data_IF_089283115986
#
_entry.id   IF_089283115986
#
_cell.length_a   1.000
_cell.length_b   1.000
_cell.length_c   1.000
_cell.angle_alpha   90.00
_cell.angle_beta   90.00
_cell.angle_gamma   90.00
#
_symmetry.space_group_name_H-M   'P 1'
#
loop_
_entity.id
_entity.type
_entity.pdbx_description
1 polymer ?
#
# COMPACT_ATOMS: atom_id res chain seq x y z
N UNK A 1 32.55 19.49 -5.52
CA UNK A 1 31.90 18.87 -7.13
C UNK A 1 31.43 17.71 -6.85
N UNK A 2 30.18 17.60 -6.19
CA UNK A 2 29.75 16.19 -6.20
C UNK A 2 27.90 15.90 -5.53
N UNK A 3 27.54 17.53 -5.98
CA UNK A 3 25.94 17.60 -5.69
C UNK A 3 25.02 17.73 -6.20
N UNK A 4 24.99 17.68 -8.20
CA UNK A 4 24.48 17.69 -9.04
C UNK A 4 23.67 16.62 -9.74
N UNK A 5 24.24 15.42 -9.68
CA UNK A 5 23.78 14.53 -10.27
C UNK A 5 22.60 14.23 -10.09
N UNK A 6 21.13 14.77 -9.57
CA UNK A 6 20.15 14.29 -9.00
C UNK A 6 18.92 14.95 -9.69
N UNK A 7 19.04 16.59 -10.07
CA UNK A 7 18.84 17.34 -10.08
C UNK A 7 18.04 17.12 -12.07
N UNK A 8 18.49 16.97 -13.16
CA UNK A 8 17.49 16.91 -14.12
C UNK A 8 18.07 15.78 -14.55
N UNK A 9 17.77 14.68 -13.94
CA UNK A 9 18.05 12.87 -15.13
C UNK A 9 16.88 13.07 -16.20
N UNK A 10 17.48 12.99 -17.43
CA UNK A 10 16.62 13.50 -18.67
C UNK A 10 15.92 11.88 -18.43
N UNK A 11 14.73 11.19 -19.33
CA UNK A 11 14.19 10.23 -19.70
C UNK A 11 15.39 9.56 -20.42
N UNK A 12 16.09 9.93 -21.20
CA UNK A 12 17.30 9.33 -22.25
C UNK A 12 18.54 8.95 -20.97
N UNK A 13 19.02 9.72 -20.50
CA UNK A 13 19.95 9.67 -19.18
C UNK A 13 19.55 8.72 -18.56
N UNK A 14 18.09 8.78 -17.99
CA UNK A 14 17.55 7.47 -17.29
C UNK A 14 17.42 6.11 -17.72
N UNK A 15 17.25 5.59 -19.27
CA UNK A 15 17.29 4.60 -19.82
C UNK A 15 18.54 4.04 -20.29
N UNK A 16 19.76 5.29 -20.44
CA UNK A 16 21.21 4.68 -20.31
C UNK A 16 21.65 3.99 -18.87
N UNK A 17 21.08 4.33 -18.03
CA UNK A 17 21.60 4.66 -16.30
C UNK A 17 21.08 3.18 -15.89
N UNK A 18 19.21 2.85 -16.57
CA UNK A 18 18.91 1.62 -15.79
C UNK A 18 18.93 -0.10 -16.77
N UNK A 19 18.98 0.67 -17.77
CA UNK A 19 19.65 -0.73 -18.92
C UNK A 19 20.48 -1.81 -18.24
N UNK A 20 21.64 -1.40 -18.00
CA UNK A 20 22.80 -2.58 -17.37
C UNK A 20 22.08 -3.76 -15.80
N UNK A 21 21.13 -3.37 -15.80
CA UNK A 21 20.32 -3.40 -14.30
C UNK A 21 19.36 -4.59 -14.96
N UNK A 22 18.79 -4.55 -16.14
CA UNK A 22 17.92 -5.52 -16.60
C UNK A 22 17.65 -6.99 -16.25
N UNK A 23 19.62 -7.62 -16.42
CA UNK A 23 20.06 -8.48 -16.18
C UNK A 23 20.30 -8.71 -14.67
N UNK A 24 20.18 -7.67 -13.89
CA UNK A 24 20.83 -7.35 -12.36
C UNK A 24 19.69 -7.28 -11.65
N UNK A 25 19.78 -7.15 -10.34
CA UNK A 25 18.94 -7.02 -9.04
C UNK A 25 18.61 -5.63 -8.86
N UNK A 26 17.34 -5.14 -8.67
CA UNK A 26 17.03 -4.36 -7.79
C UNK A 26 17.64 -3.36 -6.70
N UNK A 27 18.06 -4.45 -5.67
CA UNK A 27 19.20 -3.61 -4.92
C UNK A 27 20.40 -3.36 -5.53
N UNK A 28 20.77 -3.87 -6.85
CA UNK A 28 22.12 -3.88 -7.47
C UNK A 28 22.23 -2.23 -7.88
N UNK A 29 20.57 -1.74 -8.51
CA UNK A 29 20.17 -0.87 -9.32
C UNK A 29 20.15 0.22 -7.83
N UNK A 30 19.78 0.16 -6.62
CA UNK A 30 19.61 0.49 -5.40
C UNK A 30 20.63 1.33 -5.55
N UNK A 31 22.12 0.66 -5.20
CA UNK A 31 23.33 0.79 -4.72
C UNK A 31 23.79 2.14 -6.15
N UNK A 32 23.65 1.37 -7.19
CA UNK A 32 24.26 2.47 -8.06
C UNK A 32 23.20 3.59 -8.35
N UNK A 33 22.65 4.11 -7.96
CA UNK A 33 21.32 5.43 -8.13
C UNK A 33 21.06 5.75 -7.04
N UNK A 34 21.41 5.50 -6.12
CA UNK A 34 21.53 6.15 -4.62
C UNK A 34 22.94 5.99 -4.07
N UNK A 35 23.87 7.39 -4.40
CA UNK A 35 24.95 7.64 -3.47
C UNK A 35 24.93 7.88 -2.36
N UNK A 36 23.63 8.47 -1.70
CA UNK A 36 24.44 9.38 -0.90
C UNK A 36 23.51 8.99 1.05
N UNK A 37 22.86 7.95 0.62
CA UNK A 37 22.28 7.12 1.88
C UNK A 37 20.95 7.97 2.33
N UNK A 38 20.44 8.85 1.43
CA UNK A 38 19.15 9.83 2.11
C UNK A 38 17.62 9.59 2.28
N UNK A 39 17.86 8.10 1.38
CA UNK A 39 16.39 7.66 1.05
C UNK A 39 16.14 6.24 1.70
N UNK A 40 15.29 5.99 2.54
CA UNK A 40 14.79 4.76 3.11
C UNK A 40 13.94 3.42 2.27
N UNK A 41 15.02 2.60 1.44
CA UNK A 41 14.00 1.78 0.89
C UNK A 41 13.25 0.83 1.65
N UNK A 42 11.89 0.38 1.51
CA UNK A 42 11.39 -0.50 2.18
C UNK A 42 11.00 -1.46 0.98
N UNK A 43 11.81 -3.02 1.41
CA UNK A 43 11.90 -4.25 0.66
C UNK A 43 10.90 -4.54 1.46
N UNK A 44 9.84 -5.43 0.52
CA UNK A 44 8.97 -6.03 0.43
C UNK A 44 8.83 -7.44 -0.27
N UNK A 45 9.30 -8.74 0.13
CA UNK A 45 9.10 -10.09 -0.37
C UNK A 45 7.53 -10.69 -0.81
N UNK A 46 6.97 -10.77 -1.67
CA UNK A 46 5.89 -11.72 -1.62
C UNK A 46 5.98 -13.17 -1.66
N UNK A 47 5.41 -14.03 -1.11
CA UNK A 47 5.44 -15.39 -0.80
C UNK A 47 4.81 -16.21 -2.34
N UNK A 48 5.30 -16.61 -3.08
CA UNK A 48 5.07 -17.30 -4.39
C UNK A 48 6.26 -18.42 -4.89
N UNK A 49 5.40 -19.07 -6.11
CA UNK A 49 6.09 -19.56 -6.71
C UNK A 49 7.70 -18.61 -7.45
N UNK A 50 7.08 -17.75 -7.53
CA UNK A 50 8.65 -16.52 -8.22
C UNK A 50 8.67 -16.03 -6.84
N UNK A 51 10.58 -15.99 -6.61
CA UNK A 51 10.47 -14.81 -5.73
C UNK A 51 10.16 -13.36 -6.61
N UNK A 52 9.30 -12.95 -5.90
CA UNK A 52 8.92 -11.38 -5.98
C UNK A 52 9.60 -10.23 -5.23
N UNK A 53 10.33 -9.26 -5.51
CA UNK A 53 10.75 -8.43 -4.52
C UNK A 53 10.50 -7.10 -4.99
N UNK A 54 10.13 -6.77 -4.27
CA UNK A 54 9.30 -5.11 -4.68
C UNK A 54 10.47 -4.13 -3.38
N UNK A 55 10.77 -2.61 -3.84
CA UNK A 55 11.42 -2.01 -3.26
C UNK A 55 10.83 -0.72 -3.56
N UNK A 56 10.43 0.15 -2.37
CA UNK A 56 9.64 1.45 -2.96
C UNK A 56 10.09 2.30 -1.96
N UNK A 57 10.23 4.10 -2.38
CA UNK A 57 11.11 4.63 -1.43
C UNK A 57 9.81 6.20 -1.66
N UNK A 58 10.10 6.91 -1.13
CA UNK A 58 8.95 8.10 -1.28
C UNK A 58 10.43 9.55 -1.38
N UNK A 59 10.23 10.36 -2.27
CA UNK A 59 11.19 11.16 -2.81
C UNK A 59 10.61 12.52 -2.31
N UNK A 60 8.90 12.48 -1.81
CA UNK A 60 8.51 14.01 -1.60
C UNK A 60 9.18 15.35 -2.31
N UNK A 61 8.23 14.89 -3.71
CA UNK A 61 8.92 16.19 -5.16
C UNK A 61 10.23 16.56 -5.28
N UNK A 62 11.63 15.28 -4.98
CA UNK A 62 12.68 15.30 -5.85
C UNK A 62 12.25 15.46 -7.42
N UNK A 63 12.94 16.04 -8.25
CA UNK A 63 13.00 15.91 -9.64
C UNK A 63 13.50 15.06 -10.17
N UNK A 64 12.20 14.20 -11.02
CA UNK A 64 12.51 13.22 -12.07
C UNK A 64 12.11 13.66 -13.38
N UNK A 65 12.79 13.58 -14.43
CA UNK A 65 12.52 14.38 -15.94
C UNK A 65 11.78 15.24 -15.77
N UNK A 66 12.71 16.72 -15.19
CA UNK A 66 12.22 17.89 -14.48
C UNK A 66 10.41 17.98 -14.27
N UNK A 67 10.97 17.18 -13.02
CA UNK A 67 9.05 16.91 -12.72
C UNK A 67 9.32 16.58 -11.09
N UNK A 68 8.61 17.08 -10.44
CA UNK A 68 8.98 16.48 -9.25
C UNK A 68 7.95 15.15 -8.98
N UNK A 69 9.04 13.82 -8.36
CA UNK A 69 8.31 12.64 -8.33
C UNK A 69 8.21 12.34 -6.81
N UNK A 70 7.01 11.71 -6.36
CA UNK A 70 6.29 11.38 -5.11
C UNK A 70 7.09 10.04 -4.48
N UNK A 71 7.51 8.89 -5.44
CA UNK A 71 7.58 7.96 -4.97
C UNK A 71 8.19 7.15 -6.41
N UNK A 72 9.28 6.34 -6.10
CA UNK A 72 10.02 5.36 -6.63
C UNK A 72 9.47 4.21 -6.43
N UNK A 73 8.85 2.65 -7.47
CA UNK A 73 9.32 1.24 -6.61
C UNK A 73 9.58 0.45 -7.84
N UNK A 74 10.03 -0.52 -7.61
CA UNK A 74 10.97 -1.74 -8.30
C UNK A 74 10.40 -3.11 -8.38
N UNK A 75 10.05 -3.15 -9.45
CA UNK A 75 9.64 -5.10 -9.39
C UNK A 75 11.07 -6.02 -9.31
N UNK A 76 11.35 -6.53 -8.37
CA UNK A 76 12.46 -7.69 -9.09
C UNK A 76 11.76 -8.85 -9.03
N UNK A 77 11.90 -9.54 -10.36
CA UNK A 77 11.25 -11.10 -10.11
C UNK A 77 12.48 -11.92 -11.01
N UNK A 78 12.77 -13.22 -9.86
CA UNK A 78 13.83 -14.05 -9.86
C UNK A 78 15.13 -13.69 -9.77
N UNK A 79 15.26 -12.78 -8.72
CA UNK A 79 16.72 -12.06 -9.39
C UNK A 79 17.19 -10.82 -10.18
N UNK A 80 16.14 -10.14 -11.24
CA UNK A 80 16.22 -9.41 -12.01
C UNK A 80 15.32 -8.41 -11.82
N UNK A 81 15.91 -7.41 -11.86
CA UNK A 81 14.67 -5.93 -12.54
C UNK A 81 13.54 -6.50 -13.52
N UNK A 82 12.26 -6.46 -13.08
CA UNK A 82 11.56 -6.22 -14.22
C UNK A 82 10.78 -5.07 -14.26
N UNK A 83 10.43 -4.47 -13.56
CA UNK A 83 10.36 -2.84 -13.59
C UNK A 83 10.51 -1.83 -12.54
N UNK A 84 10.39 -0.50 -13.21
CA UNK A 84 10.97 0.76 -12.62
C UNK A 84 9.64 1.81 -12.28
N UNK A 85 8.92 1.88 -11.27
CA UNK A 85 7.61 2.50 -11.18
C UNK A 85 8.17 4.06 -11.16
N UNK A 86 7.88 5.49 -11.48
CA UNK A 86 7.90 6.57 -11.03
C UNK A 86 6.85 7.18 -11.07
N UNK A 87 6.19 7.50 -9.65
CA UNK A 87 4.84 8.23 -9.56
C UNK A 87 5.34 9.61 -9.66
N UNK A 88 4.69 10.02 -10.41
CA UNK A 88 5.15 11.84 -10.79
C UNK A 88 3.92 12.87 -9.52
N UNK A 89 2.32 12.29 -9.77
CA UNK A 89 1.57 12.73 -9.74
C UNK A 89 0.54 11.45 -8.88
N UNK A 90 0.06 12.12 -7.52
CA UNK A 90 -1.42 11.21 -6.72
C UNK A 90 -1.59 12.00 -6.30
N UNK A 91 -3.29 11.78 -6.29
CA UNK A 91 -4.44 12.55 -5.68
C UNK A 91 -4.19 13.04 -4.37
N UNK A 92 -3.61 11.70 -3.75
CA UNK A 92 -3.38 11.28 -1.59
C UNK A 92 -2.65 12.07 -1.56
N UNK A 93 -1.34 12.20 -2.10
CA UNK A 93 0.43 12.63 -1.74
C UNK A 93 -0.03 14.01 -1.94
N UNK A 94 -0.47 14.60 -2.61
CA UNK A 94 -0.53 16.16 -3.99
C UNK A 94 -1.74 16.63 -2.72
N UNK A 95 -2.77 16.21 -2.11
CA UNK A 95 -3.77 17.08 -1.46
C UNK A 95 -2.59 17.06 0.03
N UNK A 96 -2.17 15.84 0.72
CA UNK A 96 -1.29 16.27 1.90
C UNK A 96 -0.27 16.88 1.83
N UNK A 97 0.48 17.08 0.49
CA UNK A 97 1.42 18.38 0.51
C UNK A 97 1.15 19.49 0.23
N UNK A 98 -0.32 19.64 -0.30
CA UNK A 98 -0.65 21.04 0.01
C UNK A 98 -1.65 21.40 1.13
N UNK A 99 -1.83 20.23 2.42
CA UNK A 99 -2.53 20.77 3.47
C UNK A 99 -4.30 20.83 2.96
N UNK A 100 -4.20 20.17 2.16
CA UNK A 100 -5.74 19.82 1.54
C UNK A 100 -6.21 18.23 2.17
N UNK A 101 -6.81 19.16 3.30
CA UNK A 101 -6.91 17.26 4.15
C UNK A 101 -8.71 17.69 3.88
N UNK A 102 -9.19 16.05 4.84
CA UNK A 102 -10.63 15.87 4.56
C UNK A 102 -11.72 17.25 5.17
N UNK A 103 -10.80 17.74 6.63
CA UNK A 103 -11.70 19.11 7.13
C UNK A 103 -10.83 19.76 7.33
N UNK A 104 -10.56 20.87 5.84
CA UNK A 104 -9.98 22.09 5.73
C UNK A 104 -10.19 23.04 5.55
N UNK A 105 -11.70 23.06 5.73
CA UNK A 105 -13.14 23.86 5.20
C UNK A 105 -12.88 24.50 4.16
N UNK A 106 -12.47 23.90 2.71
CA UNK A 106 -12.43 23.83 1.20
C UNK A 106 -13.67 23.43 0.84
N UNK A 107 -14.62 23.88 -0.10
CA UNK A 107 -15.64 23.52 -0.61
C UNK A 107 -14.33 22.00 -1.93
N UNK A 108 -15.36 20.95 -1.77
CA UNK A 108 -14.89 19.24 -2.35
C UNK A 108 -15.05 19.89 -3.58
N UNK A 109 -15.56 21.07 -4.32
CA UNK A 109 -15.68 21.87 -5.53
C UNK A 109 -14.28 22.50 -5.71
N UNK A 110 -13.98 23.05 -5.06
CA UNK A 110 -12.45 23.96 -4.85
C UNK A 110 -11.22 22.81 -4.76
N UNK A 111 -11.51 21.83 -4.10
CA UNK A 111 -10.36 20.80 -4.35
C UNK A 111 -9.90 19.75 -5.27
N UNK A 112 -11.15 19.60 -6.03
CA UNK A 112 -11.51 19.00 -7.22
C UNK A 112 -10.67 19.48 -8.50
N UNK A 113 -11.23 20.93 -8.16
CA UNK A 113 -10.27 21.99 -9.53
C UNK A 113 -9.33 22.17 -9.24
N UNK A 114 -8.57 21.78 -8.22
CA UNK A 114 -6.97 21.90 -7.89
C UNK A 114 -6.18 20.78 -8.32
N UNK A 115 -6.91 19.84 -8.00
CA UNK A 115 -6.64 18.24 -8.22
C UNK A 115 -6.84 18.17 -9.80
N UNK A 116 -7.17 18.73 -10.77
CA UNK A 116 -7.40 18.79 -12.01
C UNK A 116 -6.64 19.29 -12.77
N UNK A 117 -6.30 20.72 -12.06
CA UNK A 117 -5.16 21.59 -12.83
C UNK A 117 -3.81 20.77 -12.22
N UNK A 118 -3.69 20.44 -11.30
CA UNK A 118 -2.51 19.86 -10.66
C UNK A 118 -1.70 19.01 -11.74
N UNK A 119 -3.13 17.79 -12.14
CA UNK A 119 -2.87 16.49 -12.56
C UNK A 119 -2.74 17.17 -14.48
N UNK A 120 -3.53 18.07 -14.44
CA UNK A 120 -3.42 17.89 -16.00
C UNK A 120 -2.29 19.36 -16.12
N UNK A 121 -1.63 19.74 -15.47
CA UNK A 121 -0.26 20.36 -15.74
C UNK A 121 1.17 19.15 -15.27
N UNK A 122 1.09 18.38 -14.56
CA UNK A 122 1.46 16.87 -14.49
C UNK A 122 1.79 15.98 -16.03
N UNK A 123 0.55 15.81 -16.74
CA UNK A 123 0.38 15.08 -17.88
C UNK A 123 0.86 15.39 -18.80
N UNK A 124 0.68 16.73 -19.04
CA UNK A 124 1.32 17.51 -20.18
C UNK A 124 2.55 17.66 -19.93
N UNK A 125 3.63 17.75 -18.74
CA UNK A 125 4.77 18.16 -18.87
C UNK A 125 5.51 16.92 -19.18
N UNK A 126 4.65 15.55 -18.38
CA UNK A 126 5.53 14.54 -18.91
C UNK A 126 5.24 13.77 -19.73
N UNK A 127 4.51 13.93 -20.56
CA UNK A 127 4.19 13.78 -21.93
C UNK A 127 5.09 14.33 -23.09
N UNK A 128 5.35 15.53 -22.71
CA UNK A 128 6.05 16.19 -23.71
C UNK A 128 7.75 16.35 -23.47
N UNK A 129 7.80 15.96 -22.07
CA UNK A 129 8.80 15.19 -21.66
C UNK A 129 9.96 13.98 -22.46
N UNK A 130 8.79 13.07 -22.38
CA UNK A 130 9.16 12.04 -22.74
C UNK A 130 8.92 11.84 -24.48
N UNK A 131 8.45 13.13 -25.32
CA UNK A 131 8.33 13.34 -26.86
C UNK A 131 10.02 13.78 -26.99
N UNK A 132 11.16 13.62 -26.17
CA UNK A 132 12.60 13.57 -26.53
C UNK A 132 12.58 12.12 -26.60
N UNK A 133 12.47 11.45 -26.49
CA UNK A 133 12.46 10.03 -26.82
C UNK A 133 12.09 9.41 -28.47
N UNK A 134 11.16 10.25 -29.18
CA UNK A 134 10.70 10.15 -30.09
C UNK A 134 9.37 9.74 -30.45
N UNK A 135 8.81 9.41 -31.36
CA UNK A 135 7.41 9.06 -31.40
C UNK A 135 6.79 8.02 -30.57
N UNK A 136 5.95 8.24 -30.01
CA UNK A 136 4.95 7.39 -29.12
C UNK A 136 4.28 5.91 -30.15
N UNK A 137 3.88 5.32 -29.41
CA UNK A 137 2.58 4.13 -30.11
C UNK A 137 1.93 3.99 -28.95
N UNK A 138 0.79 3.53 -29.40
CA UNK A 138 -0.25 3.17 -28.20
C UNK A 138 -0.21 1.71 -27.75
N UNK A 139 -0.08 1.79 -26.79
CA UNK A 139 -0.20 0.28 -25.78
C UNK A 139 -1.32 0.06 -25.08
N UNK A 140 -1.85 -1.36 -24.58
CA UNK A 140 -2.46 -1.70 -23.52
C UNK A 140 -1.95 -2.21 -22.45
N UNK A 141 -1.86 -1.81 -21.30
CA UNK A 141 -1.50 -2.80 -20.24
C UNK A 141 -2.87 -3.00 -19.48
N UNK A 142 -3.49 -3.41 -18.40
CA UNK A 142 -3.97 -4.75 -17.43
C UNK A 142 -4.78 -5.42 -18.08
N UNK A 143 -5.68 -6.08 -17.57
CA UNK A 143 -6.59 -7.26 -18.14
C UNK A 143 -7.62 -6.96 -17.67
N UNK A 144 -8.98 -7.25 -18.40
CA UNK A 144 -10.03 -7.35 -18.39
C UNK A 144 -10.84 -6.13 -18.22
N UNK A 145 -11.21 -5.71 -17.20
CA UNK A 145 -12.05 -4.37 -17.07
C UNK A 145 -11.29 -3.22 -16.55
N UNK A 146 -9.68 -3.88 -15.99
CA UNK A 146 -8.61 -3.02 -15.81
C UNK A 146 -7.69 -2.40 -17.26
N UNK A 147 -7.88 -3.20 -17.93
CA UNK A 147 -7.48 -2.83 -19.45
C UNK A 147 -7.84 -1.46 -20.04
N UNK A 148 -6.54 -0.55 -19.94
CA UNK A 148 -6.53 0.96 -20.05
C UNK A 148 -5.31 0.94 -21.13
N UNK A 149 -5.97 2.03 -22.61
CA UNK A 149 -4.82 2.42 -23.42
C UNK A 149 -3.58 3.70 -22.84
N UNK A 150 -2.75 2.97 -22.94
CA UNK A 150 -0.92 4.06 -22.88
C UNK A 150 -0.73 4.36 -23.83
N UNK A 151 0.24 5.66 -23.69
CA UNK A 151 1.33 5.68 -25.13
C UNK A 151 2.71 5.32 -24.02
N UNK A 152 3.22 4.52 -25.44
CA UNK A 152 4.85 3.85 -24.60
C UNK A 152 5.37 4.59 -25.91
N UNK A 153 7.05 4.45 -25.21
CA UNK A 153 8.47 5.41 -26.01
C UNK A 153 8.99 4.33 -25.96
N UNK A 154 9.97 4.21 -26.71
CA UNK A 154 10.96 2.93 -26.88
C UNK A 154 12.54 3.78 -26.84
N UNK A 155 13.19 3.43 -25.72
CA UNK A 155 14.69 4.20 -26.30
C UNK A 155 15.86 3.14 -25.42
N UNK A 156 16.79 2.26 -26.73
CA UNK A 156 17.75 1.33 -26.10
C UNK A 156 16.92 0.39 -26.10
N UNK A 157 17.00 -0.44 -24.40
CA UNK A 157 16.69 -1.53 -24.32
C UNK A 157 15.13 -1.37 -23.54
N UNK A 158 14.75 0.13 -23.34
CA UNK A 158 14.06 -0.05 -22.19
C UNK A 158 12.93 0.66 -22.69
N UNK A 159 11.46 0.45 -22.72
CA UNK A 159 10.29 1.30 -22.88
C UNK A 159 9.81 2.10 -21.38
N UNK A 160 9.76 3.22 -21.96
CA UNK A 160 8.82 4.19 -21.13
C UNK A 160 6.83 4.00 -21.40
N UNK A 161 6.63 3.73 -20.24
CA UNK A 161 4.78 3.42 -20.66
C UNK A 161 4.48 4.93 -19.56
N UNK A 162 3.53 5.48 -20.58
CA UNK A 162 2.71 6.73 -19.90
C UNK A 162 1.47 6.21 -19.07
N UNK A 163 1.51 5.43 -18.08
CA UNK A 163 0.09 5.37 -17.23
C UNK A 163 -0.01 6.37 -16.66
N UNK A 164 -1.39 7.00 -16.86
CA UNK A 164 -1.85 8.07 -16.02
C UNK A 164 -3.59 7.89 -16.39
N UNK A 165 -4.04 7.90 -14.93
CA UNK A 165 -5.79 8.18 -14.65
C UNK A 165 -6.14 9.43 -14.01
N UNK A 166 -7.77 9.75 -14.76
CA UNK A 166 -7.49 11.40 -14.85
C UNK A 166 -8.13 11.38 -13.58
N UNK A 167 -6.94 12.68 -12.67
CA UNK A 167 -7.30 13.17 -11.49
C UNK A 167 -7.18 12.60 -9.97
N UNK A 168 -6.48 11.07 -10.79
CA UNK A 168 -5.99 10.21 -9.90
C UNK A 168 -4.48 9.74 -9.34
N UNK A 169 -3.77 9.66 -10.81
CA UNK A 169 -2.68 9.76 -10.83
C UNK A 169 -2.17 10.28 -12.14
N UNK A 170 -0.72 10.37 -12.41
CA UNK A 170 0.32 10.48 -13.47
C UNK A 170 1.35 9.52 -12.86
N UNK A 171 2.08 8.22 -14.03
CA UNK A 171 3.36 7.53 -13.47
C UNK A 171 4.07 7.07 -15.15
N UNK A 172 5.09 7.00 -14.51
CA UNK A 172 5.80 6.12 -16.23
C UNK A 172 5.84 4.70 -15.34
N UNK A 173 6.30 4.25 -15.91
CA UNK A 173 6.61 2.65 -15.51
C UNK A 173 7.76 2.36 -16.93
N UNK A 174 9.49 2.36 -16.32
CA UNK A 174 10.29 1.49 -17.22
C UNK A 174 10.02 0.47 -17.15
N UNK A 175 10.19 -0.41 -18.42
CA UNK A 175 10.50 -2.00 -18.71
C UNK A 175 11.26 -2.14 -19.49
N UNK A 176 12.13 -3.37 -19.23
CA UNK A 176 13.00 -3.71 -20.01
C UNK A 176 12.08 -4.25 -21.77
N UNK A 177 12.37 -3.85 -23.06
CA UNK A 177 11.51 -4.34 -24.25
C UNK A 177 10.93 -5.49 -24.24
N UNK A 178 11.80 -6.06 -24.41
CA UNK A 178 10.79 -7.32 -23.41
C UNK A 178 9.82 -7.85 -22.59
N UNK A 179 9.87 -6.88 -21.87
CA UNK A 179 9.04 -7.09 -20.73
C UNK A 179 7.12 -6.16 -20.82
N UNK A 180 7.67 -5.44 -21.79
CA UNK A 180 6.28 -4.55 -22.49
C UNK A 180 4.87 -5.75 -22.55
N UNK A 181 4.76 -7.02 -23.12
CA UNK A 181 4.08 -8.10 -23.15
C UNK A 181 3.74 -8.40 -22.14
N UNK A 182 4.17 -8.50 -21.24
CA UNK A 182 3.53 -8.80 -19.90
C UNK A 182 2.80 -7.96 -18.81
N UNK A 183 3.26 -6.57 -19.19
CA UNK A 183 1.77 -5.37 -18.17
C UNK A 183 0.65 -5.64 -19.13
N UNK A 184 0.64 -6.44 -20.09
CA UNK A 184 -0.33 -6.79 -20.69
C UNK A 184 -1.25 -7.97 -19.90
N UNK A 185 -0.48 -8.84 -20.00
CA UNK A 185 -0.82 -10.25 -19.58
C UNK A 185 -1.38 -10.27 -18.37
N UNK A 186 -2.60 -10.98 -17.92
CA UNK A 186 -2.81 -10.88 -16.49
C UNK A 186 -2.09 -11.67 -15.50
N UNK A 187 -1.01 -11.44 -14.54
CA UNK A 187 0.33 -11.89 -14.02
C UNK A 187 -0.74 -13.03 -12.59
N UNK A 188 -1.86 -12.64 -12.96
CA UNK A 188 -3.03 -13.30 -11.71
C UNK A 188 -2.02 -15.08 -11.68
N UNK A 189 -1.11 -15.16 -11.02
CA UNK A 189 -0.73 -16.19 -10.67
C UNK A 189 -1.75 -16.47 -9.06
N UNK A 190 -2.66 -17.44 -9.05
CA UNK A 190 -3.61 -17.43 -8.29
C UNK A 190 -2.14 -17.79 -6.30
N UNK A 191 -2.73 -17.39 -5.80
CA UNK A 191 -2.13 -17.97 -4.73
C UNK A 191 -2.69 -19.27 -4.22
N UNK A 192 -2.10 -20.20 -4.97
CA UNK A 192 -2.87 -21.94 -4.86
C UNK A 192 -1.61 -22.28 -3.48
N UNK A 193 -1.95 -21.48 -2.66
CA UNK A 193 -1.44 -21.73 -1.14
C UNK A 193 -2.76 -22.36 -0.31
N UNK A 194 -2.63 -23.17 0.60
CA UNK A 194 -3.18 -23.20 1.73
C UNK A 194 -3.19 -22.35 2.71
N UNK A 195 -3.97 -21.27 2.77
CA UNK A 195 -3.93 -20.32 3.93
C UNK A 195 -3.14 -20.59 4.81
N UNK A 196 -3.52 -21.56 5.50
CA UNK A 196 -3.36 -22.32 6.95
C UNK A 196 -2.12 -22.37 7.36
N UNK A 197 -1.35 -22.41 5.74
CA UNK A 197 0.02 -22.86 6.63
C UNK A 197 1.06 -21.83 6.81
N UNK A 198 0.13 -19.91 6.46
CA UNK A 198 0.37 -19.03 6.74
C UNK A 198 0.38 -18.68 8.40
N UNK A 199 -0.23 -19.42 9.15
CA UNK A 199 -0.40 -19.38 10.54
C UNK A 199 0.72 -20.04 11.16
N UNK A 200 1.08 -18.45 12.21
CA UNK A 200 2.23 -18.55 13.49
C UNK A 200 1.51 -19.00 14.56
N UNK A 201 2.15 -19.61 15.59
CA UNK A 201 1.72 -20.02 16.52
C UNK A 201 2.85 -20.55 17.28
N UNK A 202 3.24 -18.95 18.64
CA UNK A 202 4.27 -19.03 19.67
C UNK A 202 3.94 -19.62 20.32
N UNK A 203 5.23 -20.12 21.65
CA UNK A 203 4.80 -20.97 22.52
C UNK A 203 4.19 -19.88 23.27
N UNK A 204 4.09 -18.79 23.25
CA UNK A 204 3.65 -17.72 24.16
C UNK A 204 2.04 -17.78 24.29
N UNK A 205 1.83 -18.15 23.11
CA UNK A 205 0.32 -18.47 23.01
C UNK A 205 -0.03 -17.56 21.66
N UNK A 206 0.49 -16.88 20.94
CA UNK A 206 0.40 -16.24 19.76
C UNK A 206 0.19 -16.67 18.87
N UNK A 207 -0.96 -16.58 18.05
CA UNK A 207 -1.74 -17.22 16.99
C UNK A 207 -1.54 -15.88 16.00
N UNK A 208 -0.98 -15.75 14.92
CA UNK A 208 -1.28 -14.83 13.51
C UNK A 208 -1.26 -15.23 12.48
N UNK A 209 -1.96 -14.65 11.45
CA UNK A 209 -1.71 -14.77 10.03
C UNK A 209 -0.12 -13.53 9.54
N UNK A 210 0.66 -14.90 8.91
CA UNK A 210 1.81 -14.06 8.43
C UNK A 210 1.93 -13.82 6.89
N UNK A 211 3.01 -13.45 6.53
CA UNK A 211 3.00 -13.37 4.86
C UNK A 211 2.36 -12.23 4.15
N UNK A 212 2.14 -11.10 4.93
CA UNK A 212 1.21 -10.40 4.96
C UNK A 212 2.14 -9.23 4.22
N UNK A 213 1.67 -9.07 3.02
CA UNK A 213 2.82 -7.85 2.74
C UNK A 213 2.44 -6.29 3.32
N UNK A 214 3.87 -5.41 4.10
CA UNK A 214 3.59 -4.35 3.79
C UNK A 214 3.63 -3.16 2.83
N UNK A 215 2.53 -2.33 3.05
CA UNK A 215 2.49 -1.59 2.00
C UNK A 215 1.97 -0.16 3.49
N UNK A 216 3.03 0.55 2.72
CA UNK A 216 2.94 1.84 3.28
C UNK A 216 2.03 3.01 2.52
N UNK A 217 1.02 3.46 3.12
CA UNK A 217 0.36 4.73 2.68
C UNK A 217 1.04 5.89 2.55
N UNK A 218 2.22 6.39 3.46
CA UNK A 218 2.55 7.72 3.22
C UNK A 218 1.42 8.28 4.14
N UNK A 219 2.26 9.56 3.53
CA UNK A 219 1.06 10.60 4.28
C UNK A 219 -0.16 11.06 4.21
N UNK A 220 -0.75 10.47 2.70
CA UNK A 220 -2.11 10.34 2.21
C UNK A 220 -3.13 9.61 3.00
N UNK A 221 -4.01 9.81 3.01
CA UNK A 221 -5.39 9.33 3.52
C UNK A 221 -5.74 8.36 3.11
N UNK A 222 -5.03 7.37 2.36
CA UNK A 222 -5.08 5.88 1.79
C UNK A 222 -5.35 4.90 2.55
N UNK A 223 -5.20 4.65 4.12
CA UNK A 223 -5.66 3.22 4.61
C UNK A 223 -6.15 2.23 4.42
N UNK A 224 -7.65 2.81 3.60
CA UNK A 224 -8.59 1.49 2.97
C UNK A 224 -7.90 1.61 1.72
N UNK A 225 -7.33 2.16 0.41
CA UNK A 225 -6.92 1.52 -0.29
C UNK A 225 -5.20 0.57 -0.09
N UNK A 226 -4.49 1.18 1.01
CA UNK A 226 -3.37 0.71 0.84
C UNK A 226 -3.29 -0.69 1.99
N UNK A 227 -4.28 -0.87 2.57
CA UNK A 227 -4.57 -2.34 3.83
C UNK A 227 -5.35 -3.01 2.67
N UNK A 228 -6.64 -2.69 1.61
CA UNK A 228 -6.85 -4.10 0.95
C UNK A 228 -5.83 -3.94 -0.04
N UNK A 229 -4.86 -3.34 -0.65
CA UNK A 229 -3.29 -3.71 -1.52
C UNK A 229 -3.05 -5.15 -0.83
N UNK A 230 -2.94 -4.59 0.63
CA UNK A 230 -2.25 -5.66 1.31
C UNK A 230 -2.37 -7.17 1.49
N UNK A 231 -4.32 -7.00 1.91
CA UNK A 231 -5.05 -8.37 1.58
C UNK A 231 -5.14 -9.03 0.21
N UNK A 232 -5.41 -7.81 -1.20
CA UNK A 232 -4.88 -8.40 -2.33
C UNK A 232 -3.96 -9.77 -2.98
N UNK A 233 -2.44 -8.86 -2.53
CA UNK A 233 -1.64 -9.42 -2.74
C UNK A 233 -1.11 -10.66 -1.98
N UNK A 234 -1.40 -10.45 -0.55
CA UNK A 234 -2.22 -11.60 0.38
C UNK A 234 -2.36 -12.82 -0.41
N UNK A 235 -3.18 -12.63 -1.00
CA UNK A 235 -3.90 -13.54 -1.87
C UNK A 235 -3.56 -14.15 -3.28
N UNK A 236 -1.82 -12.90 -4.04
CA UNK A 236 -1.82 -13.14 -5.36
C UNK A 236 -2.37 -12.42 -6.00
N UNK A 237 -3.34 -11.37 -5.61
CA UNK A 237 -3.58 -10.40 -6.96
C UNK A 237 -2.98 -9.34 -6.82
N UNK A 238 -1.94 -9.09 -7.74
CA UNK A 238 -1.11 -7.85 -7.52
C UNK A 238 -1.54 -7.08 -9.26
N UNK A 239 -2.98 -7.16 -9.44
CA UNK A 239 -2.85 -6.18 -10.76
C UNK A 239 -3.80 -4.70 -10.29
N UNK A 240 -3.56 -4.67 -8.83
CA UNK A 240 -4.75 -3.65 -8.34
C UNK A 240 -3.46 -2.81 -7.26
N UNK A 241 -2.98 -1.57 -7.43
CA UNK A 241 -2.05 -1.06 -6.30
C UNK A 241 -2.99 0.03 -5.17
N UNK A 242 -2.46 0.66 -4.79
CA UNK A 242 -3.72 1.66 -3.49
C UNK A 242 -4.03 2.52 -4.86
N UNK A 243 -3.72 3.35 -5.26
CA UNK A 243 -3.90 4.31 -6.20
C UNK A 243 -5.24 3.68 -7.39
N UNK A 244 -5.10 2.73 -7.73
CA UNK A 244 -5.76 2.46 -8.70
C UNK A 244 -7.27 1.62 -7.72
N UNK A 245 -7.00 1.02 -6.64
CA UNK A 245 -8.05 0.67 -5.63
C UNK A 245 -8.46 2.08 -5.37
N UNK A 246 -8.00 3.37 -5.05
CA UNK A 246 -8.40 4.51 -4.69
C UNK A 246 -9.46 5.22 -5.68
N UNK A 247 -8.89 4.84 -7.05
CA UNK A 247 -10.04 5.43 -7.93
C UNK A 247 -11.28 4.67 -8.19
N UNK A 248 -11.14 3.25 -8.29
CA UNK A 248 -12.42 2.78 -7.76
C UNK A 248 -13.31 2.38 -7.05
N UNK A 249 -12.53 2.76 -5.94
CA UNK A 249 -13.15 3.18 -4.35
C UNK A 249 -13.80 4.22 -4.11
N UNK A 250 -13.61 5.52 -5.33
CA UNK A 250 -14.07 7.04 -5.45
C UNK A 250 -13.29 7.43 -3.81
N UNK A 251 -12.25 7.25 -3.81
CA UNK A 251 -11.31 7.73 -2.17
C UNK A 251 -11.72 9.33 -2.57
N UNK A 252 -12.20 9.98 -1.61
CA UNK A 252 -11.89 11.42 -1.73
C UNK A 252 -10.74 12.51 -1.44
N UNK A 253 -10.50 13.51 -1.71
CA UNK A 253 -9.61 14.59 -2.31
C UNK A 253 -8.83 14.84 -0.43
N UNK A 254 -7.93 14.25 -0.05
CA UNK A 254 -7.70 14.30 0.80
C UNK A 254 -7.86 13.30 2.36
N UNK A 255 -8.53 11.66 1.06
CA UNK A 255 -8.88 10.60 2.48
C UNK A 255 -9.90 10.50 2.47
N UNK A 256 -10.85 9.52 2.65
CA UNK A 256 -12.19 8.85 3.13
C UNK A 256 -12.52 8.10 2.08
N UNK A 257 -12.79 6.72 2.38
CA UNK A 257 -13.32 6.13 1.23
C UNK A 257 -14.68 4.95 2.22
N UNK A 258 -15.70 5.28 0.98
CA UNK A 258 -17.10 4.72 1.82
C UNK A 258 -16.61 3.29 1.39
N UNK A 259 -16.99 2.32 2.75
CA UNK A 259 -16.97 1.07 2.55
C UNK A 259 -17.66 0.19 1.98
N UNK A 260 -19.22 0.50 1.02
CA UNK A 260 -19.68 -0.42 0.22
C UNK A 260 -19.41 0.03 -1.45
N UNK A 261 -18.54 1.54 -1.65
CA UNK A 261 -18.38 1.91 -2.79
C UNK A 261 -17.01 1.20 -2.82
N UNK A 262 -16.43 1.01 -1.84
CA UNK A 262 -15.10 -0.40 -2.42
C UNK A 262 -15.65 -1.05 -2.62
N UNK A 263 -16.34 -2.30 -1.57
CA UNK A 263 -17.18 -3.19 -2.13
C UNK A 263 -17.53 -3.42 -3.72
N UNK A 264 -18.34 -2.64 -4.13
CA UNK A 264 -18.60 -2.87 -5.15
C UNK A 264 -17.74 -2.11 -6.46
N UNK A 265 -17.09 -1.40 -6.25
CA UNK A 265 -15.90 -1.30 -7.17
C UNK A 265 -14.82 -2.66 -7.59
N UNK A 266 -14.43 -3.05 -6.19
CA UNK A 266 -13.70 -4.07 -6.25
C UNK A 266 -14.03 -5.64 -6.33
N UNK A 267 -15.88 -5.89 -6.38
CA UNK A 267 -16.28 -7.03 -6.60
C UNK A 267 -16.12 -7.84 -8.21
N UNK A 268 -16.02 -7.10 -9.00
CA UNK A 268 -15.49 -8.05 -10.20
C UNK A 268 -14.35 -8.48 -10.14
N UNK A 269 -12.98 -8.03 -9.71
CA UNK A 269 -11.82 -8.44 -9.66
C UNK A 269 -11.61 -9.21 -8.49
N UNK A 270 -12.58 -9.30 -7.50
CA UNK A 270 -12.36 -10.29 -6.46
C UNK A 270 -13.33 -11.71 -6.36
N UNK A 271 -14.49 -11.25 -7.53
CA UNK A 271 -15.15 -12.36 -8.23
C UNK A 271 -14.16 -13.27 -9.35
N UNK A 272 -13.63 -12.53 -10.15
CA UNK A 272 -12.29 -13.17 -11.25
C UNK A 272 -11.83 -13.92 -10.61
N UNK A 273 -11.27 -13.81 -9.29
CA UNK A 273 -10.41 -14.70 -8.58
C UNK A 273 -11.37 -15.67 -7.41
N UNK A 274 -12.31 -15.91 -7.59
CA UNK A 274 -13.12 -16.72 -6.99
C UNK A 274 -13.25 -15.96 -5.64
N UNK A 275 -13.35 -15.28 -5.17
CA UNK A 275 -13.08 -14.87 -3.93
C UNK A 275 -14.54 -13.98 -3.69
N UNK A 276 -14.51 -13.66 -2.46
CA UNK A 276 -16.02 -12.69 -2.23
C UNK A 276 -15.58 -12.00 -0.43
N UNK A 277 -16.40 -10.95 -1.02
CA UNK A 277 -16.24 -10.31 0.41
C UNK A 277 -17.35 -11.23 1.06
N UNK A 278 -17.25 -11.01 2.23
CA UNK A 278 -18.17 -11.32 3.68
C UNK A 278 -17.73 -10.47 5.39
N UNK A 279 -18.88 -10.96 6.12
CA UNK A 279 -18.76 -9.94 6.92
C UNK A 279 -18.81 -10.97 8.30
N UNK A 280 -17.90 -10.44 9.70
CA UNK A 280 -18.05 -10.97 10.37
C UNK A 280 -18.25 -10.29 11.91
N UNK A 281 -18.24 -10.59 12.98
CA UNK A 281 -18.88 -9.60 13.99
C UNK A 281 -17.68 -9.42 14.74
N UNK A 282 -17.09 -8.46 15.64
CA UNK A 282 -15.95 -8.32 16.21
C UNK A 282 -16.30 -8.98 17.32
N UNK A 283 -15.90 -10.07 17.48
CA UNK A 283 -16.09 -11.34 18.71
C UNK A 283 -14.75 -12.06 18.49
N UNK A 284 -14.09 -12.30 19.74
CA UNK A 284 -12.82 -13.29 19.71
C UNK A 284 -12.78 -14.62 19.20
N UNK A 285 -14.37 -15.25 18.85
CA UNK A 285 -14.98 -16.51 18.82
C UNK A 285 -14.87 -16.45 17.06
N UNK A 286 -15.32 -15.49 16.56
CA UNK A 286 -15.06 -15.30 15.15
C UNK A 286 -13.92 -14.81 14.33
N UNK A 287 -12.85 -13.88 15.70
CA UNK A 287 -11.70 -13.80 15.05
C UNK A 287 -10.68 -14.84 15.18
N UNK A 288 -10.47 -16.13 15.89
CA UNK A 288 -10.33 -16.73 15.96
C UNK A 288 -10.42 -17.75 15.21
N UNK A 289 -11.96 -18.06 14.32
CA UNK A 289 -12.18 -18.44 13.18
C UNK A 289 -11.29 -18.24 11.92
N UNK A 290 -11.28 -17.28 11.87
CA UNK A 290 -10.34 -16.41 10.68
C UNK A 290 -9.09 -16.70 10.66
N UNK A 291 -8.08 -16.23 11.46
CA UNK A 291 -6.82 -16.25 11.95
C UNK A 291 -6.43 -17.64 11.92
N UNK A 292 -7.48 -19.05 12.98
CA UNK A 292 -7.18 -20.42 12.16
C UNK A 292 -7.08 -20.69 11.14
N UNK A 293 -7.95 -20.17 9.94
CA UNK A 293 -8.29 -20.19 8.52
C UNK A 293 -6.75 -19.70 8.15
N UNK A 294 -6.27 -18.65 8.38
CA UNK A 294 -5.19 -17.68 7.36
C UNK A 294 -5.41 -16.89 6.99
N UNK A 295 -7.03 -16.29 7.64
CA UNK A 295 -7.99 -15.13 6.87
C UNK A 295 -7.53 -14.10 7.63
N UNK A 296 -6.63 -12.98 7.11
CA UNK A 296 -6.70 -11.45 8.05
C UNK A 296 -8.06 -10.57 7.73
N UNK A 297 -8.73 -10.06 8.67
CA UNK A 297 -9.93 -9.23 8.70
C UNK A 297 -9.85 -7.98 8.39
N UNK A 298 -10.30 -7.04 7.81
CA UNK A 298 -10.44 -5.32 8.06
C UNK A 298 -11.19 -4.61 8.87
N UNK A 299 -10.70 -4.61 9.50
CA UNK A 299 -11.09 -3.36 11.07
C UNK A 299 -11.47 -1.95 11.21
N UNK A 300 -12.54 -1.36 10.96
CA UNK A 300 -12.88 -0.27 10.80
C UNK A 300 -12.65 0.64 12.74
N UNK A 301 -11.70 1.09 12.61
CA UNK A 301 -11.60 1.86 13.77
C UNK A 301 -11.62 3.11 13.72
N UNK A 302 -11.29 3.81 15.37
CA UNK A 302 -10.56 4.78 15.53
C UNK A 302 -9.41 5.05 15.98
N UNK A 303 -8.39 5.78 15.15
CA UNK A 303 -6.55 5.74 15.16
C UNK A 303 -6.56 7.01 16.31
N UNK A 304 -6.98 7.26 17.23
CA UNK A 304 -6.78 8.57 17.80
C UNK A 304 -5.93 8.54 18.55
N UNK A 305 -5.27 9.38 19.38
CA UNK A 305 -3.72 9.18 19.63
C UNK A 305 -3.36 8.92 20.58
N UNK A 306 -4.54 8.80 21.53
CA UNK A 306 -4.38 8.00 22.99
C UNK A 306 -4.18 6.93 23.05
N UNK A 307 -5.15 5.91 21.97
CA UNK A 307 -5.34 4.89 21.29
C UNK A 307 -3.97 4.60 20.75
N UNK A 308 -3.34 5.17 20.25
CA UNK A 308 -1.74 4.64 19.10
C UNK A 308 -0.63 4.50 20.32
N UNK A 309 -1.03 5.49 21.68
CA UNK A 309 0.14 5.87 22.47
C UNK A 309 0.16 4.42 23.28
N UNK A 310 -1.53 3.50 24.00
CA UNK A 310 -1.35 2.69 24.49
C UNK A 310 -1.30 1.29 23.23
N UNK A 311 -1.66 1.66 22.07
CA UNK A 311 -0.83 0.33 21.16
C UNK A 311 0.18 0.04 21.10
N UNK A 312 1.40 1.23 21.20
CA UNK A 312 2.71 1.36 20.75
C UNK A 312 3.31 1.10 22.14
N UNK A 313 2.82 1.47 23.62
CA UNK A 313 3.05 1.59 25.03
C UNK A 313 3.05 -0.16 25.37
N UNK A 314 1.99 -0.71 24.92
CA UNK A 314 1.57 -2.09 25.04
C UNK A 314 2.55 -2.64 23.91
N UNK A 315 2.56 -2.82 23.13
CA UNK A 315 3.36 -3.52 22.02
C UNK A 315 4.87 -3.52 22.53
N UNK A 316 5.32 -2.60 23.09
CA UNK A 316 6.86 -2.26 23.49
C UNK A 316 6.89 -3.00 24.85
N UNK A 317 6.06 -2.69 25.83
CA UNK A 317 6.28 -4.15 26.87
C UNK A 317 5.76 -5.42 26.91
N UNK A 318 5.27 -5.87 25.75
CA UNK A 318 4.86 -7.37 25.25
C UNK A 318 6.50 -7.73 24.74
N UNK A 319 7.22 -6.90 24.06
CA UNK A 319 8.30 -7.65 23.62
C UNK A 319 9.65 -7.30 24.34
N UNK A 320 9.29 -6.41 25.88
CA UNK A 320 10.42 -6.37 26.72
C UNK A 320 10.17 -7.49 27.51
N UNK A 321 9.09 -8.25 27.62
CA UNK A 321 8.39 -8.78 28.87
C UNK A 321 9.25 -10.42 28.69
N UNK A 322 9.82 -10.75 29.67
CA UNK A 322 10.89 -11.87 30.34
C UNK A 322 9.44 -12.85 30.79
N UNK A 323 8.88 -12.25 31.60
CA UNK A 323 7.89 -13.74 32.38
C UNK A 323 6.02 -12.91 31.50
N UNK A 324 6.16 -13.52 30.48
CA UNK A 324 4.46 -13.55 29.98
C UNK A 324 3.22 -13.82 31.15
N UNK A 325 3.20 -14.37 32.33
CA UNK A 325 2.51 -14.46 33.14
C UNK A 325 2.30 -12.94 33.90
N UNK A 326 3.45 -12.39 34.65
CA UNK A 326 3.56 -11.30 34.83
C UNK A 326 2.91 -9.81 33.92
N UNK A 327 3.66 -10.24 32.63
CA UNK A 327 2.95 -9.20 31.60
C UNK A 327 1.36 -9.05 31.82
N UNK A 328 0.63 -10.23 31.28
CA UNK A 328 -0.80 -10.76 31.13
C UNK A 328 -1.03 -9.94 32.52
N UNK A 329 -0.87 -10.23 33.83
CA UNK A 329 -1.46 -9.45 35.22
C UNK A 329 -1.45 -7.69 34.84
N UNK A 330 -0.22 -7.68 34.81
CA UNK A 330 -0.14 -5.80 34.50
C UNK A 330 -0.99 -4.97 33.33
N UNK A 331 -1.65 -6.17 32.21
CA UNK A 331 -2.32 -6.06 31.25
C UNK A 331 -3.59 -5.46 32.00
N UNK A 332 -3.93 -6.64 32.62
CA UNK A 332 -5.48 -6.54 33.12
C UNK A 332 -5.36 -5.39 34.10
N UNK A 333 -4.08 -4.91 34.55
CA UNK A 333 -4.32 -3.47 36.13
C UNK A 333 -4.58 -1.94 35.40
N UNK A 334 -4.52 -2.10 33.69
CA UNK A 334 -4.24 -0.92 33.36
C UNK A 334 -5.82 -0.37 32.84
N UNK A 335 -5.76 0.94 33.48
CA UNK A 335 -7.14 1.64 33.48
C UNK A 335 -7.55 1.78 31.67
N UNK A 336 -9.28 1.39 31.99
CA UNK A 336 -9.61 1.82 30.58
C UNK A 336 -9.42 2.51 29.97
N UNK A 337 -9.05 2.99 28.57
CA UNK A 337 -9.41 3.73 27.09
C UNK A 337 -9.92 4.68 27.47
N UNK A 338 -9.93 5.90 27.90
CA UNK A 338 -10.95 6.85 28.06
C UNK A 338 -10.51 8.06 26.55
N UNK A 339 -11.51 8.14 25.82
CA UNK A 339 -10.86 9.04 24.23
C UNK A 339 -12.61 10.17 24.33
N UNK A 340 -12.37 11.20 24.48
CA UNK A 340 -13.85 12.24 24.16
C UNK A 340 -14.47 11.86 22.70
N UNK A 341 -15.64 11.30 22.76
CA UNK A 341 -16.27 11.33 21.60
C UNK A 341 -16.00 11.74 20.37
N UNK A 342 -16.12 13.23 20.42
CA UNK A 342 -15.96 14.20 19.35
C UNK A 342 -14.41 14.51 18.73
N UNK A 343 -13.28 13.66 20.08
CA UNK A 343 -11.79 13.27 19.44
C UNK A 343 -11.90 12.39 18.56
N UNK A 344 -12.70 10.85 19.39
CA UNK A 344 -12.57 9.45 18.38
C UNK A 344 -12.96 9.94 16.75
N UNK A 345 -13.76 10.55 16.69
CA UNK A 345 -14.64 10.43 15.46
C UNK A 345 -13.79 10.97 14.33
N UNK A 346 -12.77 12.26 14.94
CA UNK A 346 -12.13 12.68 13.44
C UNK A 346 -10.87 11.98 12.79
N UNK A 347 -11.04 10.95 13.71
CA UNK A 347 -9.82 9.47 13.80
C UNK A 347 -10.18 8.28 13.11
N UNK A 348 -11.24 8.18 11.95
CA UNK A 348 -11.34 7.05 11.35
C UNK A 348 -10.11 6.75 10.78
N UNK A 349 -10.19 5.26 10.25
CA UNK A 349 -9.23 4.04 10.14
C UNK A 349 -9.73 2.61 9.97
N UNK A 350 -8.79 2.06 9.08
CA UNK A 350 -9.09 1.27 8.33
C UNK A 350 -7.58 0.05 8.42
N UNK A 351 -7.49 -0.55 9.65
CA UNK A 351 -6.18 -1.20 9.38
C UNK A 351 -6.85 -3.12 9.61
N UNK A 352 -6.06 -4.05 9.79
CA UNK A 352 -6.49 -5.17 9.82
C UNK A 352 -6.07 -5.81 11.08
N UNK A 353 -6.54 -6.84 11.56
CA UNK A 353 -6.49 -7.39 12.25
C UNK A 353 -5.96 -8.99 11.71
N UNK A 354 -4.97 -9.60 12.24
CA UNK A 354 -4.43 -10.56 12.19
C UNK A 354 -3.85 -11.98 13.12
N UNK A 355 -4.17 -11.44 14.28
CA UNK A 355 -4.54 -12.48 15.16
C UNK A 355 -4.79 -12.23 15.83
N UNK A 356 -4.55 -12.89 16.94
CA UNK A 356 -4.96 -12.90 18.75
C UNK A 356 -4.14 -14.10 19.54
N UNK A 357 -4.38 -13.27 21.23
CA UNK A 357 -3.76 -14.27 21.96
C UNK A 357 -4.76 -14.75 23.06
N UNK A 358 -5.01 -15.68 23.85
CA UNK A 358 -6.49 -15.95 24.64
C UNK A 358 -5.85 -15.72 25.99
N UNK A 359 -4.60 -16.06 26.49
CA UNK A 359 -4.43 -16.01 27.80
C UNK A 359 -4.15 -14.53 28.34
N UNK A 360 -3.71 -13.88 26.78
CA UNK A 360 -3.60 -12.16 27.58
C UNK A 360 -4.58 -11.58 27.01
N UNK A 361 -5.73 -11.79 26.36
CA UNK A 361 -6.93 -11.21 25.99
C UNK A 361 -6.64 -10.09 24.73
N UNK A 362 -5.95 -10.27 23.88
CA UNK A 362 -5.35 -9.40 22.92
C UNK A 362 -5.08 -9.18 21.42
N UNK A 363 -5.53 -8.54 20.50
CA UNK A 363 -5.69 -8.96 18.89
C UNK A 363 -4.43 -8.04 18.95
N UNK A 364 -3.82 -9.36 17.41
CA UNK A 364 -2.47 -8.59 16.87
C UNK A 364 -3.06 -7.57 15.62
N UNK A 365 -2.74 -6.52 15.62
CA UNK A 365 -3.15 -5.38 14.64
C UNK A 365 -2.42 -5.56 13.88
N UNK A 366 -2.08 -5.14 12.25
CA UNK A 366 -1.34 -4.95 10.95
C UNK A 366 -1.63 -3.29 10.48
N UNK A 367 -1.04 -2.45 10.62
CA UNK A 367 -1.22 -1.78 9.87
C UNK A 367 -0.67 -0.89 8.72
N UNK A 368 -0.74 -0.04 7.80
CA UNK A 368 -0.43 0.28 6.56
C UNK A 368 0.57 1.83 6.74
N UNK A 369 1.37 1.76 8.10
CA UNK A 369 2.29 2.52 7.74
C UNK A 369 3.59 2.47 7.78
N UNK A 370 4.24 1.25 7.71
CA UNK A 370 5.21 0.92 7.32
C UNK A 370 5.69 -0.41 8.41
N UNK A 371 7.02 -0.68 8.23
CA UNK A 371 7.75 -1.93 9.11
C UNK A 371 7.37 -2.23 10.88
N UNK A 372 6.97 -0.66 11.50
CA UNK A 372 6.96 -0.97 12.79
C UNK A 372 5.46 -1.24 12.74
N UNK A 373 4.77 -1.04 12.39
CA UNK A 373 3.26 -1.43 12.92
C UNK A 373 2.63 -2.20 11.84
N UNK A 374 3.53 -3.22 11.00
CA UNK A 374 3.22 -4.67 10.25
C UNK A 374 2.56 -5.89 11.79
N UNK A 375 3.18 -5.53 13.22
CA UNK A 375 2.94 -6.60 14.36
C UNK A 375 2.71 -5.97 15.17
N UNK A 376 1.85 -5.28 16.12
CA UNK A 376 0.75 -4.76 16.85
C UNK A 376 0.10 -5.22 17.98
N UNK A 377 -0.21 -5.10 18.81
CA UNK A 377 -0.62 -6.05 19.93
C UNK A 377 -1.35 -5.02 20.98
N UNK A 378 -2.82 -5.28 20.87
CA UNK A 378 -3.71 -3.97 21.86
C UNK A 378 -4.88 -5.28 22.55
N UNK A 379 -5.17 -4.68 23.66
CA UNK A 379 -6.23 -5.29 24.35
C UNK A 379 -7.08 -5.60 23.62
N UNK A 380 -8.19 -6.75 23.84
CA UNK A 380 -9.72 -6.96 23.24
C UNK A 380 -10.66 -5.58 23.75
N UNK A 381 -10.56 -5.52 24.47
CA UNK A 381 -11.28 -3.80 25.50
C UNK A 381 -11.03 -2.80 24.76
N UNK A 382 -10.01 -2.64 24.70
CA UNK A 382 -9.24 -1.01 24.08
C UNK A 382 -9.73 -1.12 22.53
N UNK A 383 -9.73 -2.84 21.76
CA UNK A 383 -9.75 -2.57 20.78
C UNK A 383 -11.17 -2.88 20.21
N UNK A 384 -12.35 -3.60 21.25
CA UNK A 384 -13.99 -2.95 21.35
C UNK A 384 -14.39 -1.28 21.46
N UNK A 385 -13.54 -0.74 22.36
CA UNK A 385 -13.61 0.87 22.88
C UNK A 385 -13.67 1.57 21.48
N UNK A 386 -12.42 0.92 20.60
CA UNK A 386 -12.16 2.04 19.11
C UNK A 386 -12.53 1.85 17.97
N UNK A 387 -13.32 0.50 18.49
CA UNK A 387 -14.10 -0.26 16.96
C UNK A 387 -15.25 0.81 16.64
N UNK A 388 -15.75 0.81 15.36
CA UNK A 388 -16.78 1.33 14.55
C UNK A 388 -18.23 0.84 14.91
N UNK A 389 -18.51 1.35 15.63
CA UNK A 389 -20.33 0.57 16.14
C UNK A 389 -20.74 0.62 15.25
N UNK A 390 -21.63 -0.65 14.87
CA UNK A 390 -22.04 -0.87 13.80
C UNK A 390 -21.56 -1.46 12.53
N UNK A 391 -19.89 -1.20 12.43
CA UNK A 391 -19.10 -1.72 11.06
C UNK A 391 -18.94 -3.54 11.60
N UNK A 392 -19.36 -4.23 10.75
CA UNK A 392 -18.67 -5.67 10.78
C UNK A 392 -17.02 -5.60 10.64
N UNK A 393 -16.46 -6.90 10.80
CA UNK A 393 -15.34 -7.24 10.09
C UNK A 393 -14.96 -7.51 8.60
N UNK A 394 -14.71 -7.13 7.60
CA UNK A 394 -14.48 -7.69 6.67
C UNK A 394 -13.56 -8.56 6.46
N UNK A 395 -14.10 -9.78 5.53
CA UNK A 395 -13.49 -10.28 5.04
C UNK A 395 -12.84 -10.82 3.28
N UNK A 396 -12.07 -11.38 2.80
CA UNK A 396 -12.11 -12.04 1.66
C UNK A 396 -12.06 -13.67 1.95
N UNK A 397 -13.21 -14.34 1.17
CA UNK A 397 -12.72 -15.75 1.34
C UNK A 397 -13.47 -16.15 0.04
N UNK A 398 -13.05 -17.84 -0.27
CA UNK A 398 -13.57 -17.91 -1.48
C UNK A 398 -14.58 -18.62 -1.08
#
# INVERSE_FOLDING_TARGET
>A
MQSDYVSTVTPEAFSRSVTPFWDGSGNAFIKAWETDGLYRWQETATAGKKAIIHYSVYLNGKEIFGIGAEQIKLEEVEGKLGEVEIMFFNKGDTASRMGVGFRDGKSQSAKKDLIEALWTDCHKKMRRNLESLGKSHRGKIGSGKLRRTVEIWEDGESAFVLDAEENEFVRVLVVPKSGLKKLSASTAERAKGNLRENVIRRANGDVLVGEIPMIDQGAKGYCVPATIERVLRYYGINELDMHKIADLAGTGVGGGTNVLDLVRGLSPVVKKNRLAFATRRMQISKIRQCVDKGIPMFWSMFAAPEYLNRLRANTQQRLAAKDFNVYSKNLKSLEPLEIPRREMLNHAHLCLIIGYNLKTKELCISDSWGDFAAEQWISLEDALYVSQKNVPLYILEK
#
